data_IF_947678409698
#
_entry.id   IF_947678409698
#
_cell.length_a   1.000
_cell.length_b   1.000
_cell.length_c   1.000
_cell.angle_alpha   90.00
_cell.angle_beta   90.00
_cell.angle_gamma   90.00
#
_symmetry.space_group_name_H-M   'P 1'
#
loop_
_entity.id
_entity.type
_entity.pdbx_description
1 polymer ?
#
# COMPACT_ATOMS: atom_id res chain seq x y z
N UNK A 1 -9.96 -8.19 38.68
CA UNK A 1 -9.47 -9.00 37.56
C UNK A 1 -9.60 -7.00 36.79
N UNK A 2 -8.39 -6.85 36.57
CA UNK A 2 -8.18 -5.74 35.17
C UNK A 2 -8.12 -5.85 34.03
N UNK A 3 -8.61 -6.11 33.19
CA UNK A 3 -8.37 -6.55 31.86
C UNK A 3 -8.13 -5.21 31.24
N UNK A 4 -6.34 -5.50 30.97
CA UNK A 4 -6.09 -4.15 29.81
C UNK A 4 -6.68 -3.98 28.58
N UNK A 5 -7.44 -3.03 28.39
CA UNK A 5 -8.12 -3.32 26.90
C UNK A 5 -6.90 -2.69 26.11
N UNK A 6 -6.29 -3.30 25.74
CA UNK A 6 -4.87 -2.78 24.66
C UNK A 6 -5.90 -2.42 23.50
N UNK A 7 -6.12 -1.14 24.06
CA UNK A 7 -6.66 -0.09 22.32
C UNK A 7 -5.90 -0.55 21.10
N UNK A 8 -6.64 -0.92 20.24
CA UNK A 8 -5.49 -1.42 19.01
C UNK A 8 -4.91 0.46 18.76
N UNK A 9 -3.58 0.01 18.38
CA UNK A 9 -2.38 1.01 17.84
C UNK A 9 -3.39 1.64 16.73
N UNK A 10 -3.58 3.25 16.38
CA UNK A 10 -4.03 3.72 15.16
C UNK A 10 -3.02 3.29 14.07
N UNK A 11 -3.70 3.02 12.61
CA UNK A 11 -2.70 2.82 11.12
C UNK A 11 -2.04 3.91 11.23
N UNK A 12 -0.65 3.48 10.83
CA UNK A 12 1.03 4.22 10.63
C UNK A 12 0.04 5.34 9.05
N UNK A 13 -0.99 5.03 8.48
CA UNK A 13 -1.64 5.32 7.39
C UNK A 13 -3.42 5.10 7.19
N UNK A 14 -3.78 6.02 6.76
CA UNK A 14 -5.52 5.88 6.65
C UNK A 14 -5.40 6.88 5.76
N UNK A 15 -6.11 5.99 4.21
CA UNK A 15 -6.90 7.12 3.30
C UNK A 15 -8.17 6.14 3.11
N UNK A 16 -9.09 7.23 2.34
CA UNK A 16 -10.12 6.74 2.02
C UNK A 16 -10.20 6.89 0.54
N UNK A 17 -10.69 6.55 -0.28
CA UNK A 17 -10.93 6.36 -1.84
C UNK A 17 -12.50 5.88 -1.59
N UNK A 18 -12.88 6.78 -3.07
CA UNK A 18 -14.54 6.49 -3.30
C UNK A 18 -14.75 5.72 -4.13
N UNK A 19 -13.29 5.05 -4.68
CA UNK A 19 -14.24 4.11 -5.54
C UNK A 19 -12.35 2.37 -5.14
N UNK A 20 -12.90 1.44 -4.78
CA UNK A 20 -11.91 0.15 -5.18
C UNK A 20 -11.43 0.02 -6.61
N UNK A 21 -12.03 0.40 -7.58
CA UNK A 21 -11.46 0.00 -8.57
C UNK A 21 -10.57 0.90 -9.11
N UNK A 22 -10.64 2.08 -8.79
CA UNK A 22 -9.07 2.93 -9.06
C UNK A 22 -8.02 2.77 -8.79
N UNK A 23 -7.98 2.30 -7.35
CA UNK A 23 -6.88 1.45 -6.78
C UNK A 23 -6.39 0.19 -7.44
N UNK A 24 -7.21 -0.60 -7.94
CA UNK A 24 -6.77 -1.69 -8.49
C UNK A 24 -6.67 -1.29 -10.14
N UNK A 25 -6.98 -0.52 -10.59
CA UNK A 25 -6.60 -0.20 -11.79
C UNK A 25 -4.87 -0.12 -11.74
N UNK A 26 -4.40 1.12 -11.28
CA UNK A 26 -3.05 0.93 -10.80
C UNK A 26 -2.15 0.10 -10.53
N UNK A 27 -2.90 -0.83 -9.74
CA UNK A 27 -2.16 -2.07 -9.15
C UNK A 27 -1.98 -3.03 -10.21
N UNK A 28 -3.01 -3.04 -11.32
CA UNK A 28 -3.18 -3.88 -12.77
C UNK A 28 -1.87 -2.93 -13.60
N UNK A 29 -1.71 -1.81 -13.49
CA UNK A 29 -0.68 -0.88 -14.59
C UNK A 29 0.96 -1.89 -14.34
N UNK A 30 0.91 -2.13 -12.94
CA UNK A 30 2.16 -3.09 -12.26
C UNK A 30 2.21 -4.37 -11.90
N UNK A 31 1.06 -4.83 -12.25
CA UNK A 31 0.63 -6.29 -12.25
C UNK A 31 1.79 -7.26 -13.15
N UNK A 32 2.63 -7.21 -13.68
CA UNK A 32 3.58 -7.77 -14.71
C UNK A 32 4.59 -8.27 -12.95
N UNK A 33 4.87 -8.05 -12.34
CA UNK A 33 5.31 -8.61 -10.97
C UNK A 33 4.51 -8.98 -9.78
N UNK A 34 4.69 -10.04 -9.16
CA UNK A 34 4.15 -10.19 -7.68
C UNK A 34 4.57 -9.53 -6.51
N UNK A 35 5.36 -8.87 -6.35
CA UNK A 35 5.51 -8.00 -5.75
C UNK A 35 6.14 -6.70 -5.75
N UNK A 36 5.37 -5.23 -5.33
CA UNK A 36 5.55 -4.23 -5.11
C UNK A 36 5.90 -3.76 -3.83
N UNK A 37 6.36 -2.52 -4.06
CA UNK A 37 7.36 -1.80 -3.05
C UNK A 37 6.11 -0.34 -3.17
N UNK A 38 5.97 -0.32 -1.48
CA UNK A 38 4.64 0.80 -0.72
C UNK A 38 5.58 1.80 -0.56
N UNK A 39 5.62 3.41 -0.70
CA UNK A 39 6.29 4.10 0.41
C UNK A 39 4.92 4.94 0.64
N UNK A 40 4.83 5.22 1.71
CA UNK A 40 4.15 5.97 2.05
C UNK A 40 4.67 7.04 2.71
N UNK A 41 4.05 8.73 2.61
CA UNK A 41 4.62 9.97 2.70
C UNK A 41 3.43 10.70 2.88
N UNK A 42 4.04 12.14 3.07
CA UNK A 42 2.56 13.46 3.54
C UNK A 42 2.07 13.53 2.30
N UNK A 43 2.85 13.23 1.00
CA UNK A 43 2.16 13.93 -0.32
C UNK A 43 1.20 12.51 -0.78
N UNK A 44 1.21 11.69 -0.15
CA UNK A 44 0.08 10.13 -0.62
C UNK A 44 1.18 8.83 -0.60
N UNK A 45 0.63 8.14 -1.22
CA UNK A 45 0.78 7.00 -1.41
C UNK A 45 1.61 6.47 -3.04
N UNK A 46 3.30 6.21 -2.83
CA UNK A 46 4.07 5.58 -4.18
C UNK A 46 4.16 4.01 -3.93
N UNK A 47 3.17 3.63 -5.30
CA UNK A 47 3.73 2.25 -5.68
C UNK A 47 4.67 2.29 -6.62
N UNK A 48 5.82 1.41 -6.11
CA UNK A 48 6.79 1.00 -7.27
C UNK A 48 7.25 -0.52 -7.60
N UNK A 49 7.54 -1.09 -8.37
CA UNK A 49 7.88 -2.44 -8.88
C UNK A 49 9.34 -2.26 -9.59
N UNK A 50 10.09 -3.33 -9.22
CA UNK A 50 11.22 -3.20 -9.27
C UNK A 50 11.28 -5.08 -10.39
N UNK A 51 11.97 -4.77 -11.31
CA UNK A 51 11.88 -6.20 -12.51
C UNK A 51 13.54 -5.90 -12.20
N UNK A 52 13.90 -6.98 -11.50
CA UNK A 52 15.55 -7.52 -11.39
C UNK A 52 16.19 -8.04 -12.89
N UNK A 53 15.41 -8.64 -13.45
CA UNK A 53 15.61 -8.95 -14.71
C UNK A 53 15.42 -8.16 -15.80
N UNK A 54 15.96 -6.40 -15.68
CA UNK A 54 15.81 -5.57 -17.05
C UNK A 54 17.44 -4.96 -16.28
N UNK A 55 18.14 -5.43 -16.93
CA UNK A 55 19.50 -4.71 -16.89
C UNK A 55 19.58 -4.93 -18.77
N UNK A 56 19.45 -3.54 -19.44
CA UNK A 56 19.75 -3.16 -20.70
C UNK A 56 20.69 -2.27 -21.14
#
# INVERSE_FOLDING_TARGET
>A
MNTSQETPNPPCFSAVTSSARQLFNILRCVGFVSRAQVQISSDGIRVSVEDSRVMQ
#
